data_IF_353520512128
#
_entry.id   IF_353520512128
#
_cell.length_a   1.000
_cell.length_b   1.000
_cell.length_c   1.000
_cell.angle_alpha   90.00
_cell.angle_beta   90.00
_cell.angle_gamma   90.00
#
_symmetry.space_group_name_H-M   'P 1'
#
loop_
_entity.id
_entity.type
_entity.pdbx_description
1 polymer ?
#
# COMPACT_ATOMS: atom_id res chain seq x y z
N UNK A 1 -5.58 -14.85 4.80
CA UNK A 1 -5.33 -12.79 5.24
C UNK A 1 -5.99 -12.70 6.28
N UNK A 2 -5.40 -12.50 7.14
CA UNK A 2 -5.63 -11.63 8.89
C UNK A 2 -5.11 -10.31 7.82
N UNK A 3 -6.09 -9.39 8.51
CA UNK A 3 -5.69 -8.02 8.48
C UNK A 3 -5.67 -7.65 9.69
N UNK A 4 -5.43 -6.40 10.69
CA UNK A 4 -5.74 -5.59 11.03
C UNK A 4 -5.54 -4.43 11.02
N UNK A 5 -6.61 -3.59 10.85
CA UNK A 5 -6.50 -2.05 11.32
C UNK A 5 -6.81 -1.15 12.18
N UNK A 6 -5.76 -0.32 12.42
CA UNK A 6 -6.03 0.45 13.75
C UNK A 6 -6.06 2.24 12.72
N UNK A 7 -6.04 3.01 13.09
CA UNK A 7 -6.20 4.40 12.53
C UNK A 7 -5.45 4.84 14.17
N UNK A 8 -4.04 5.59 13.86
CA UNK A 8 -3.78 6.64 14.87
C UNK A 8 -4.97 8.34 14.80
N UNK A 9 -5.89 7.95 15.15
CA UNK A 9 -7.19 9.15 15.71
C UNK A 9 -6.06 10.20 16.26
N UNK A 10 -5.36 11.31 15.71
CA UNK A 10 -4.98 12.00 16.26
C UNK A 10 -5.87 13.48 15.05
N UNK A 11 -6.87 13.13 16.17
CA UNK A 11 -8.30 14.73 16.25
C UNK A 11 -7.77 15.92 16.22
N UNK A 12 -6.89 16.20 15.24
CA UNK A 12 -6.56 17.45 13.95
C UNK A 12 -7.74 17.27 13.02
N UNK A 13 -8.43 18.30 13.19
CA UNK A 13 -9.54 18.25 11.74
C UNK A 13 -9.10 18.61 10.53
N UNK A 14 -7.84 18.58 10.05
CA UNK A 14 -7.24 18.94 8.73
C UNK A 14 -7.22 17.62 8.18
N UNK A 15 -7.06 16.58 8.51
CA UNK A 15 -6.48 15.34 7.18
C UNK A 15 -8.47 14.52 6.73
N UNK A 16 -7.70 13.93 6.11
CA UNK A 16 -9.04 13.08 5.24
C UNK A 16 -9.24 11.89 5.92
N UNK A 17 -10.32 10.96 5.88
CA UNK A 17 -10.25 9.47 6.51
C UNK A 17 -8.99 8.79 5.48
N UNK A 18 -8.19 7.84 6.73
CA UNK A 18 -6.73 7.03 5.98
C UNK A 18 -7.26 6.13 5.15
N UNK A 19 -8.25 5.52 4.77
CA UNK A 19 -9.18 4.74 3.56
C UNK A 19 -9.66 5.10 3.22
N UNK A 20 -9.31 5.02 1.27
CA UNK A 20 -10.44 5.16 0.12
C UNK A 20 -10.63 3.92 0.13
N UNK A 21 -12.49 3.51 0.14
CA UNK A 21 -12.94 2.22 -0.34
C UNK A 21 -13.42 2.66 -1.95
N UNK A 22 -13.61 1.47 -2.53
CA UNK A 22 -14.20 1.44 -3.96
C UNK A 22 -15.33 0.19 -3.30
N UNK A 23 -16.84 0.72 -4.00
CA UNK A 23 -18.10 -0.13 -4.25
C UNK A 23 -17.85 -0.80 -5.08
N UNK A 24 -18.21 -1.94 -5.69
CA UNK A 24 -19.19 -2.02 -6.86
C UNK A 24 -20.65 -2.09 -7.08
N UNK A 25 -21.11 -1.17 -7.93
CA UNK A 25 -22.59 -0.75 -8.03
C UNK A 25 -23.57 -1.33 -7.96
N UNK A 26 -23.04 -2.73 -8.84
CA UNK A 26 -24.30 -3.70 -9.14
C UNK A 26 -24.35 -5.01 -8.05
N UNK A 27 -23.02 -5.51 -7.50
CA UNK A 27 -23.08 -6.46 -6.31
C UNK A 27 -23.40 -5.95 -4.72
N UNK A 28 -23.21 -4.55 -4.38
CA UNK A 28 -23.33 -3.74 -3.29
C UNK A 28 -22.17 -3.95 -2.54
N UNK A 29 -21.01 -4.71 -2.85
CA UNK A 29 -19.94 -5.07 -2.15
C UNK A 29 -18.90 -3.90 -2.12
N UNK A 30 -17.85 -3.98 -1.07
CA UNK A 30 -16.62 -3.46 -1.53
C UNK A 30 -16.06 -4.05 -2.34
N UNK A 31 -15.22 -3.86 -3.06
CA UNK A 31 -14.20 -4.88 -4.16
C UNK A 31 -12.71 -4.11 -3.86
N UNK A 32 -12.34 -2.88 -3.37
CA UNK A 32 -11.07 -2.46 -2.80
C UNK A 32 -10.94 -1.43 -1.76
N UNK A 33 -9.69 -1.64 -0.96
CA UNK A 33 -9.31 -0.39 -0.31
C UNK A 33 -7.95 -0.11 -0.27
N UNK A 34 -7.79 1.29 0.11
CA UNK A 34 -6.78 1.93 -0.11
C UNK A 34 -6.20 2.49 1.00
N UNK A 35 -5.14 1.72 1.86
CA UNK A 35 -4.42 2.19 3.35
C UNK A 35 -3.08 3.09 2.78
N UNK A 36 -3.96 4.51 3.44
CA UNK A 36 -2.91 5.75 3.60
C UNK A 36 -1.77 5.46 4.60
N UNK A 37 -0.50 5.49 3.99
CA UNK A 37 0.40 5.76 5.52
C UNK A 37 0.87 7.25 6.01
N UNK A 38 0.25 7.92 5.38
CA UNK A 38 0.72 9.61 5.31
C UNK A 38 2.44 9.58 5.08
N UNK A 39 2.87 9.26 4.35
CA UNK A 39 4.63 9.31 4.04
C UNK A 39 5.21 10.38 3.95
N UNK A 40 5.72 11.26 4.81
CA UNK A 40 6.55 12.17 4.68
C UNK A 40 7.25 12.14 2.83
N UNK A 41 7.23 13.29 2.33
CA UNK A 41 8.13 12.90 0.81
C UNK A 41 7.01 12.15 -0.76
N UNK A 42 6.09 11.69 0.15
CA UNK A 42 4.60 11.58 -0.64
C UNK A 42 4.22 12.22 -1.10
N UNK A 43 3.57 12.63 -2.77
CA UNK A 43 3.03 13.65 -3.51
C UNK A 43 1.23 13.72 -2.35
N UNK A 44 0.90 12.69 -2.00
CA UNK A 44 -0.40 13.07 -0.74
C UNK A 44 0.17 13.21 0.76
N UNK A 45 1.28 13.23 0.88
CA UNK A 45 1.45 13.56 2.22
C UNK A 45 0.41 14.44 2.92
N UNK A 46 0.24 14.71 4.24
CA UNK A 46 -0.58 15.44 4.77
C UNK A 46 -2.32 16.04 4.28
N UNK A 47 -2.56 15.29 3.18
CA UNK A 47 -4.01 14.88 3.21
C UNK A 47 -4.84 14.16 3.34
N UNK A 48 -3.81 12.81 3.94
CA UNK A 48 -4.90 11.42 4.79
C UNK A 48 -4.15 11.44 5.83
N UNK A 49 -5.37 10.78 6.96
CA UNK A 49 -4.43 10.46 8.43
C UNK A 49 -3.98 9.20 7.97
N UNK A 50 -2.83 9.01 8.77
CA UNK A 50 -1.78 7.69 8.48
C UNK A 50 -2.79 6.19 8.71
N UNK A 51 -2.77 5.20 8.18
CA UNK A 51 -3.38 4.17 8.73
C UNK A 51 -2.39 3.28 8.87
N UNK A 52 -2.73 2.83 10.15
CA UNK A 52 -2.36 1.58 10.78
C UNK A 52 -2.51 0.26 10.42
N UNK A 53 -1.73 -0.41 10.01
CA UNK A 53 -1.80 -1.89 9.44
C UNK A 53 -0.86 -2.99 9.46
N UNK A 54 -1.12 -3.85 9.91
CA UNK A 54 -0.49 -5.10 10.02
C UNK A 54 -1.43 -6.32 9.15
N UNK A 55 -0.61 -6.77 8.08
CA UNK A 55 -1.24 -8.27 6.98
C UNK A 55 0.33 -9.03 6.98
N UNK A 56 -0.33 -10.51 6.93
CA UNK A 56 0.56 -11.51 6.60
C UNK A 56 0.12 -11.72 5.33
N UNK A 57 1.46 -12.19 4.68
CA UNK A 57 1.40 -12.73 3.19
C UNK A 57 2.23 -13.99 3.29
N UNK A 58 2.09 -14.87 2.01
CA UNK A 58 2.56 -16.32 1.15
C UNK A 58 2.47 -17.02 2.66
N UNK A 59 1.05 -17.47 3.52
CA UNK A 59 1.09 -18.03 4.08
C UNK A 59 1.80 -18.02 5.65
N UNK A 60 1.63 -16.19 6.12
CA UNK A 60 2.16 -15.76 7.33
C UNK A 60 3.64 -15.73 7.24
N UNK A 61 4.28 -15.54 6.47
CA UNK A 61 5.54 -15.96 6.08
C UNK A 61 6.32 -14.63 6.08
N UNK A 62 5.54 -13.74 5.79
CA UNK A 62 5.94 -12.30 5.65
C UNK A 62 5.18 -11.65 6.46
N UNK A 63 5.02 -10.30 7.45
CA UNK A 63 4.16 -9.20 7.77
C UNK A 63 4.57 -8.08 7.30
N UNK A 64 3.61 -7.17 6.61
CA UNK A 64 4.26 -5.83 6.21
C UNK A 64 3.48 -5.29 7.16
N UNK A 65 3.62 -4.21 8.22
CA UNK A 65 3.23 -3.27 8.72
C UNK A 65 3.38 -1.97 8.14
N UNK A 66 2.70 -1.01 8.75
CA UNK A 66 2.70 0.56 8.25
C UNK A 66 3.89 1.35 8.13
N UNK A 67 4.98 0.84 8.99
CA UNK A 67 6.61 1.08 8.98
C UNK A 67 7.40 0.57 8.42
N UNK A 68 6.99 -0.38 8.05
CA UNK A 68 8.12 -1.61 7.77
C UNK A 68 9.05 -1.08 6.30
N UNK A 69 10.11 -1.50 6.28
CA UNK A 69 11.00 -0.94 4.79
C UNK A 69 10.38 -2.08 3.76
N UNK A 70 10.96 -2.16 2.32
CA UNK A 70 10.48 -2.47 1.26
C UNK A 70 11.63 -3.72 1.84
N UNK A 71 12.80 -3.69 1.93
CA UNK A 71 13.57 -4.76 1.97
C UNK A 71 13.82 -5.55 3.03
N UNK A 72 12.71 -5.52 3.75
CA UNK A 72 12.35 -6.47 5.13
C UNK A 72 11.00 -7.34 4.43
N UNK A 73 10.40 -7.49 3.33
CA UNK A 73 9.57 -8.38 2.76
C UNK A 73 9.38 -8.43 0.79
N UNK A 74 10.51 -7.72 0.88
CA UNK A 74 11.23 -7.75 -0.84
C UNK A 74 10.71 -9.16 -1.59
N UNK A 75 11.37 -9.93 -0.41
CA UNK A 75 11.46 -11.26 -0.43
C UNK A 75 10.00 -12.10 -1.31
N UNK A 76 9.14 -11.07 -0.59
CA UNK A 76 7.69 -12.20 -0.77
C UNK A 76 7.37 -11.48 -2.06
N UNK A 77 7.65 -11.09 -2.97
CA UNK A 77 7.59 -10.27 -4.57
C UNK A 77 7.98 -11.15 -5.22
N UNK A 78 9.01 -11.77 -5.01
CA UNK A 78 10.00 -12.65 -5.82
C UNK A 78 9.33 -14.27 -6.36
N UNK A 79 8.75 -14.24 -7.54
CA UNK A 79 8.59 -16.42 -8.09
C UNK A 79 10.03 -16.77 -7.76
N UNK A 80 10.09 -17.97 -7.25
CA UNK A 80 11.64 -18.59 -6.77
C UNK A 80 11.85 -19.10 -7.68
N UNK A 81 10.60 -19.43 -9.00
CA UNK A 81 10.73 -20.05 -10.19
C UNK A 81 11.07 -19.11 -11.75
N UNK A 82 11.57 -18.05 -11.44
CA UNK A 82 11.68 -17.08 -12.51
C UNK A 82 13.51 -16.24 -12.24
N UNK A 83 13.80 -16.65 -13.04
CA UNK A 83 15.12 -15.52 -12.97
C UNK A 83 14.96 -14.01 -13.26
N UNK A 84 13.83 -13.81 -13.42
CA UNK A 84 13.56 -12.24 -13.41
C UNK A 84 13.10 -11.87 -12.26
N UNK A 85 14.09 -10.77 -11.47
CA UNK A 85 13.17 -10.34 -9.90
C UNK A 85 12.13 -9.84 -10.34
N UNK A 86 11.83 -9.19 -9.05
CA UNK A 86 10.62 -8.26 -9.48
C UNK A 86 10.58 -7.21 -9.74
N UNK A 87 9.70 -6.92 -10.77
CA UNK A 87 9.67 -5.51 -12.07
C UNK A 87 8.68 -4.85 -10.99
N UNK A 88 8.33 -3.28 -10.26
CA UNK A 88 7.36 -3.04 -10.20
C UNK A 88 6.25 -2.20 -11.40
N UNK A 89 5.23 -1.78 -11.21
CA UNK A 89 4.85 -0.83 -11.68
C UNK A 89 5.41 0.55 -11.10
N UNK A 90 6.47 1.63 -12.34
CA UNK A 90 6.76 2.67 -11.85
C UNK A 90 5.61 3.67 -11.96
N UNK A 91 5.09 4.74 -10.93
CA UNK A 91 4.59 5.49 -10.70
C UNK A 91 5.29 6.86 -10.76
N UNK A 92 4.80 7.72 -11.76
CA UNK A 92 5.85 8.92 -12.15
C UNK A 92 4.35 9.86 -12.56
N UNK A 93 4.91 11.13 -11.05
CA UNK A 93 3.50 12.10 -11.17
C UNK A 93 4.07 12.94 -11.85
N UNK A 94 2.54 13.44 -12.91
CA UNK A 94 3.19 14.43 -13.87
C UNK A 94 3.85 16.08 -13.91
N UNK A 95 3.93 16.25 -12.21
CA UNK A 95 4.68 17.30 -11.59
C UNK A 95 5.82 16.65 -11.16
N UNK A 96 6.69 17.44 -11.45
CA UNK A 96 8.53 17.00 -11.02
C UNK A 96 8.31 16.87 -9.26
N UNK A 97 8.14 15.86 -8.34
CA UNK A 97 8.13 15.91 -6.89
C UNK A 97 9.57 15.64 -6.17
N UNK A 98 10.46 16.43 -5.90
CA UNK A 98 11.90 16.53 -5.17
C UNK A 98 12.27 14.42 -4.32
N UNK A 99 11.09 14.16 -4.23
CA UNK A 99 11.27 12.89 -3.48
C UNK A 99 10.92 11.91 -4.74
N UNK A 100 11.15 12.08 -6.38
CA UNK A 100 10.78 11.57 -7.18
C UNK A 100 9.88 10.40 -7.24
N UNK A 101 9.82 9.16 -7.87
CA UNK A 101 8.94 8.45 -8.68
C UNK A 101 8.56 7.40 -6.84
N UNK A 102 7.02 7.08 -7.49
CA UNK A 102 7.04 5.59 -5.99
C UNK A 102 7.08 4.16 -7.00
N UNK A 103 6.68 3.18 -6.52
CA UNK A 103 7.07 1.74 -7.01
C UNK A 103 5.52 0.92 -7.01
N UNK A 104 5.03 0.11 -7.40
CA UNK A 104 3.82 -0.61 -7.20
C UNK A 104 4.83 -1.77 -7.43
N UNK A 105 4.19 -3.18 -6.33
CA UNK A 105 4.66 -4.23 -6.09
C UNK A 105 3.56 -4.74 -6.11
N UNK A 106 3.27 -5.56 -6.70
CA UNK A 106 1.80 -6.29 -6.94
C UNK A 106 1.90 -8.12 -5.98
N UNK A 107 1.24 -8.60 -5.12
CA UNK A 107 0.85 -10.39 -4.88
C UNK A 107 -0.11 -10.34 -5.03
N UNK A 108 -0.67 -11.26 -5.20
CA UNK A 108 -2.24 -11.74 -5.27
C UNK A 108 -3.02 -10.69 -5.22
N UNK A 109 -3.96 -10.79 -4.22
CA UNK A 109 -5.02 -9.59 -4.31
C UNK A 109 -4.45 -8.01 -3.57
N UNK A 110 -3.09 -7.99 -3.04
CA UNK A 110 -2.26 -6.89 -2.76
C UNK A 110 -1.21 -6.30 -3.69
N UNK A 111 -1.45 -4.90 -3.30
CA UNK A 111 -0.25 -3.89 -4.25
C UNK A 111 -0.02 -2.65 -2.93
N UNK A 112 1.21 -3.11 -2.89
CA UNK A 112 1.89 -1.86 -1.82
C UNK A 112 2.66 -0.99 -3.06
N UNK A 113 2.43 0.44 -2.34
CA UNK A 113 3.61 1.33 -3.15
C UNK A 113 4.43 1.87 -2.32
N UNK A 114 5.70 1.78 -3.16
CA UNK A 114 6.93 2.06 -2.23
C UNK A 114 7.45 2.96 -2.79
N UNK A 115 8.25 4.75 -2.06
CA UNK A 115 8.87 5.25 -2.70
C UNK A 115 10.24 4.90 -2.66
N UNK A 116 10.53 5.66 -3.28
CA UNK A 116 12.42 5.53 -3.79
C UNK A 116 13.48 5.08 -2.37
N UNK A 117 12.96 5.89 -0.99
CA UNK A 117 13.37 5.73 0.36
C UNK A 117 13.36 4.59 0.74
N UNK A 118 12.44 2.99 0.07
CA UNK A 118 12.08 2.49 0.66
C UNK A 118 10.76 2.22 1.77
N UNK A 119 10.18 3.34 1.80
CA UNK A 119 8.93 3.68 2.23
C UNK A 119 7.43 3.28 2.06
N UNK A 120 6.96 2.59 2.38
CA UNK A 120 5.59 2.39 2.18
C UNK A 120 4.74 3.86 1.98
N UNK A 121 4.44 3.98 0.75
CA UNK A 121 2.95 5.06 0.74
C UNK A 121 1.89 4.53 1.09
N UNK A 122 0.94 3.76 0.35
CA UNK A 122 0.11 2.95 0.68
C UNK A 122 -0.08 1.50 -0.01
N UNK A 123 -0.80 1.01 0.75
CA UNK A 123 -1.15 -0.64 0.54
C UNK A 123 -2.60 -0.71 0.02
N UNK A 124 -2.35 -1.21 -1.04
CA UNK A 124 -3.96 -1.79 -1.76
C UNK A 124 -4.47 -2.97 -0.99
N UNK A 125 -5.82 -3.17 -1.48
CA UNK A 125 -6.52 -4.87 -1.48
C UNK A 125 -7.10 -4.85 -1.80
N UNK A 126 -8.02 -6.16 -3.06
CA UNK A 126 -8.87 -5.95 -4.18
C UNK A 126 -9.30 -7.57 -3.80
N UNK A 127 -10.54 -7.28 -4.78
CA UNK A 127 -11.13 -8.66 -4.88
C UNK A 127 -10.60 -9.35 -6.42
N UNK A 128 -10.35 -10.20 -6.22
CA UNK A 128 -9.84 -11.17 -7.83
C UNK A 128 -10.84 -11.06 -8.30
N UNK A 129 -11.79 -11.55 -7.77
CA UNK A 129 -13.15 -12.31 -9.03
C UNK A 129 -13.80 -11.04 -9.04
N UNK A 130 -13.90 -9.81 -8.83
CA UNK A 130 -15.13 -8.79 -9.17
C UNK A 130 -14.30 -7.63 -10.44
#
# INVERSE_FOLDING_TARGET
MDLLISSDAVSDNYYLWPLDILFDFVTKRVIKFVLHTNAPGHPNFGIYSRCNFAIAINDLRFEIQTHSKFDEFSAAFYDPNSDKGVRPVVLQRQEPHPFGSSFCYGIHQIVVEVMENGYIAALTLYDKNL
#
